data_IF_221927235810
#
_entry.id   IF_221927235810
#
_cell.length_a   1.000
_cell.length_b   1.000
_cell.length_c   1.000
_cell.angle_alpha   90.00
_cell.angle_beta   90.00
_cell.angle_gamma   90.00
#
_symmetry.space_group_name_H-M   'P 1'
#
loop_
_entity.id
_entity.type
_entity.pdbx_description
1 polymer ?
#
# COMPACT_ATOMS: atom_id res chain seq x y z
N UNK A 1 19.37 -3.85 11.51
CA UNK A 1 17.80 -2.82 10.88
C UNK A 1 17.84 -2.80 12.95
N UNK A 2 17.64 -4.14 13.29
CA UNK A 2 16.86 -3.69 14.46
C UNK A 2 17.41 -3.30 15.93
N UNK A 3 19.36 -3.21 15.87
CA UNK A 3 19.53 -2.72 16.62
C UNK A 3 18.85 -1.02 16.37
N UNK A 4 19.17 -0.95 15.44
CA UNK A 4 18.75 0.55 15.27
C UNK A 4 17.81 1.39 15.54
N UNK A 5 16.08 0.10 15.30
CA UNK A 5 15.28 0.59 16.08
C UNK A 5 15.28 0.44 17.65
N UNK A 6 15.82 -0.23 17.90
CA UNK A 6 16.06 -0.13 19.64
C UNK A 6 16.57 0.78 20.05
N UNK A 7 17.76 1.41 19.19
CA UNK A 7 18.56 2.71 19.57
C UNK A 7 17.63 3.80 19.63
N UNK A 8 16.59 4.06 18.64
CA UNK A 8 15.86 5.12 18.62
C UNK A 8 15.06 4.97 19.60
N UNK A 9 14.39 4.08 19.86
CA UNK A 9 13.38 3.83 20.86
C UNK A 9 14.06 4.06 22.70
N UNK A 10 15.36 3.60 22.81
CA UNK A 10 16.08 3.32 23.68
C UNK A 10 16.18 5.25 24.09
N UNK A 11 16.80 6.09 23.16
CA UNK A 11 16.46 7.43 22.93
C UNK A 11 15.46 8.51 22.75
N UNK A 12 14.16 7.74 22.83
CA UNK A 12 12.62 8.57 22.96
C UNK A 12 13.06 8.12 24.61
N UNK A 13 13.37 6.97 24.86
CA UNK A 13 13.12 6.72 26.60
C UNK A 13 13.41 7.59 27.20
N UNK A 14 15.32 7.50 26.79
CA UNK A 14 15.84 8.75 27.45
C UNK A 14 16.02 9.91 28.40
N UNK A 15 15.27 10.32 26.98
CA UNK A 15 15.13 12.07 26.77
C UNK A 15 13.41 12.41 27.72
N UNK A 16 12.50 11.27 27.92
CA UNK A 16 11.44 11.69 28.45
C UNK A 16 10.58 11.38 27.19
N UNK A 17 10.43 11.34 26.16
CA UNK A 17 9.85 11.63 24.81
C UNK A 17 8.81 10.49 24.53
N UNK A 18 9.41 9.70 24.77
CA UNK A 18 8.66 8.18 24.36
C UNK A 18 7.27 7.99 24.52
N UNK A 19 6.36 8.31 25.52
CA UNK A 19 4.92 8.43 26.05
C UNK A 19 4.36 9.24 25.03
N UNK A 20 5.09 10.39 24.43
CA UNK A 20 3.98 11.07 23.55
C UNK A 20 5.00 11.21 22.06
N UNK A 21 5.47 9.80 21.57
CA UNK A 21 5.77 9.65 20.22
C UNK A 21 4.98 8.31 20.12
N UNK A 22 4.66 8.83 18.51
CA UNK A 22 4.04 7.68 17.68
C UNK A 22 5.12 7.09 16.70
N UNK A 23 5.57 5.54 17.39
CA UNK A 23 6.49 5.36 16.18
C UNK A 23 5.78 4.04 15.15
N UNK A 24 5.82 4.78 13.92
CA UNK A 24 5.41 3.99 12.68
C UNK A 24 6.31 3.32 11.84
N UNK A 25 6.66 1.91 11.63
CA UNK A 25 7.76 1.10 10.97
C UNK A 25 7.22 0.42 10.04
N UNK A 26 7.75 0.81 9.24
CA UNK A 26 7.00 0.17 7.69
C UNK A 26 8.05 -0.04 6.55
N UNK A 27 7.99 -1.20 5.52
CA UNK A 27 8.55 -0.89 4.54
C UNK A 27 7.72 -0.29 3.65
N UNK A 28 8.86 -0.20 2.44
CA UNK A 28 8.11 0.83 1.25
C UNK A 28 7.44 0.30 0.05
N UNK A 29 8.31 -1.35 -0.48
CA UNK A 29 7.72 -2.15 -0.45
C UNK A 29 8.41 -3.78 -0.58
N UNK A 30 7.49 -4.55 -1.25
CA UNK A 30 8.15 -5.57 -0.65
C UNK A 30 9.90 -6.32 -0.96
N UNK A 31 10.15 -7.34 -0.56
CA UNK A 31 11.73 -7.35 -0.46
C UNK A 31 12.05 -7.81 -1.78
N UNK A 32 12.98 -7.81 -2.11
CA UNK A 32 13.80 -8.13 -3.21
C UNK A 32 14.43 -9.70 -2.98
N UNK A 33 13.93 -10.67 -3.52
CA UNK A 33 14.63 -12.05 -3.59
C UNK A 33 16.08 -12.05 -3.96
N UNK A 34 16.20 -11.21 -4.77
CA UNK A 34 17.56 -11.20 -5.69
C UNK A 34 18.63 -10.72 -4.15
N UNK A 35 18.30 -10.16 -3.14
CA UNK A 35 18.72 -9.34 -1.64
C UNK A 35 18.84 -10.72 -0.67
N UNK A 36 18.36 -11.82 -1.03
CA UNK A 36 18.04 -13.01 0.03
C UNK A 36 16.50 -12.17 0.86
N UNK A 37 16.03 -11.70 0.18
CA UNK A 37 14.01 -10.91 1.19
C UNK A 37 13.57 -12.35 1.04
N UNK A 38 12.72 -12.46 2.17
CA UNK A 38 11.60 -13.26 2.10
C UNK A 38 10.49 -12.78 2.18
N UNK A 39 9.60 -12.32 0.87
CA UNK A 39 8.33 -12.19 1.31
C UNK A 39 7.37 -12.65 2.14
N UNK A 40 7.69 -14.07 2.84
CA UNK A 40 6.54 -15.39 3.55
C UNK A 40 5.82 -15.44 1.93
N UNK A 41 4.62 -16.35 2.05
CA UNK A 41 4.19 -17.08 1.44
C UNK A 41 3.19 -16.36 -0.03
N UNK A 42 3.68 -15.02 0.05
CA UNK A 42 2.79 -14.38 -1.45
C UNK A 42 3.78 -14.81 -2.15
N UNK A 43 3.29 -14.24 -3.58
CA UNK A 43 3.56 -14.73 -4.45
C UNK A 43 4.12 -13.18 -5.27
N UNK A 44 5.71 -13.19 -5.96
CA UNK A 44 6.05 -11.98 -6.14
C UNK A 44 6.99 -11.07 -5.48
N UNK A 45 8.27 -10.04 -6.01
CA UNK A 45 8.93 -9.58 -4.79
C UNK A 45 9.28 -7.89 -5.36
N UNK A 46 10.04 -7.18 -4.92
CA UNK A 46 10.23 -6.01 -5.01
C UNK A 46 9.84 -5.28 -6.83
N UNK A 47 9.22 -4.56 -7.09
CA UNK A 47 8.57 -4.25 -8.52
C UNK A 47 7.49 -5.11 -9.36
N UNK A 48 6.71 -6.26 -8.09
CA UNK A 48 5.78 -7.01 -8.92
C UNK A 48 4.53 -6.03 -8.10
N UNK A 49 3.95 -6.37 -9.02
CA UNK A 49 2.34 -6.05 -8.87
C UNK A 49 1.66 -7.14 -7.73
N UNK A 50 2.05 -8.40 -7.60
CA UNK A 50 1.30 -9.16 -6.81
C UNK A 50 1.97 -9.15 -5.94
N UNK A 51 1.58 -9.75 -4.22
CA UNK A 51 1.30 -9.00 -3.01
C UNK A 51 2.58 -9.01 -2.74
N UNK A 52 3.35 -9.93 -2.70
CA UNK A 52 4.81 -9.90 -2.60
C UNK A 52 5.54 -8.47 -2.98
N UNK A 53 5.09 -7.73 -3.96
CA UNK A 53 5.68 -7.13 -4.42
C UNK A 53 5.21 -5.59 -3.49
N UNK A 54 3.68 -5.38 -3.39
CA UNK A 54 3.05 -4.27 -2.62
C UNK A 54 2.70 -4.41 -1.51
N UNK A 55 2.33 -5.89 -0.98
CA UNK A 55 2.03 -5.85 0.97
C UNK A 55 3.21 -5.91 1.35
N UNK A 56 3.45 -4.95 2.48
CA UNK A 56 4.53 -4.94 3.13
C UNK A 56 4.15 -4.88 4.55
N UNK A 57 5.23 -5.40 5.15
CA UNK A 57 5.34 -5.40 7.33
C UNK A 57 4.75 -3.73 7.22
N UNK A 58 4.08 -2.88 8.02
CA UNK A 58 3.99 -2.22 9.27
C UNK A 58 3.44 -2.30 10.33
N UNK A 59 3.82 -1.74 11.08
CA UNK A 59 3.71 -1.65 12.84
C UNK A 59 3.68 -0.42 13.42
N UNK A 60 2.81 -0.06 14.03
CA UNK A 60 2.48 0.94 15.14
C UNK A 60 2.69 0.59 16.47
N UNK A 61 3.55 2.28 16.91
CA UNK A 61 3.94 1.77 18.36
C UNK A 61 3.91 3.49 19.27
N UNK A 62 2.47 3.58 20.43
CA UNK A 62 2.52 4.19 20.73
C UNK A 62 2.27 3.98 22.16
N UNK A 63 3.54 4.17 23.84
CA UNK A 63 3.19 3.77 24.72
C UNK A 63 1.99 4.31 25.20
N UNK A 64 1.24 3.23 26.41
CA UNK A 64 -0.07 4.00 26.84
C UNK A 64 -1.30 4.22 26.12
N UNK A 65 -0.84 4.35 24.83
CA UNK A 65 -2.37 4.38 23.51
C UNK A 65 -3.01 3.82 22.86
N UNK A 66 -1.76 2.85 22.35
CA UNK A 66 -1.76 1.55 21.24
C UNK A 66 -1.81 0.43 22.19
N UNK A 67 -2.84 -0.55 22.09
CA UNK A 67 -2.91 -1.59 22.18
C UNK A 67 -2.15 -2.76 21.39
N UNK A 68 -1.42 -4.02 22.11
CA UNK A 68 -1.13 -4.51 21.23
C UNK A 68 -2.03 -5.61 20.58
N UNK A 69 -1.84 -5.41 18.95
CA UNK A 69 -2.88 -6.54 18.22
C UNK A 69 -2.66 -6.22 17.16
N UNK A 70 -3.04 -7.29 16.20
CA UNK A 70 -3.32 -7.44 14.68
C UNK A 70 -4.36 -6.83 13.62
N UNK A 71 -4.19 -6.18 13.01
CA UNK A 71 -5.31 -5.29 12.30
C UNK A 71 -5.32 -6.12 10.73
N UNK A 72 -6.39 -6.49 10.41
CA UNK A 72 -6.03 -7.38 9.29
C UNK A 72 -7.02 -6.66 8.26
N UNK A 73 -7.28 -5.54 8.20
CA UNK A 73 -7.93 -4.75 7.57
C UNK A 73 -6.77 -3.94 6.44
N UNK A 74 -7.90 -4.10 5.31
CA UNK A 74 -6.73 -3.21 3.77
C UNK A 74 -6.78 -1.72 4.06
N UNK A 75 -4.57 -1.82 4.10
CA UNK A 75 -4.63 0.12 4.52
C UNK A 75 -3.75 0.35 3.43
N UNK A 76 -3.64 1.25 3.10
CA UNK A 76 -2.22 2.03 2.32
C UNK A 76 -1.68 2.60 3.05
N UNK A 77 -0.47 3.33 2.21
CA UNK A 77 0.72 4.23 2.95
C UNK A 77 -0.27 5.20 3.08
N UNK A 78 -0.87 5.83 2.08
CA UNK A 78 -1.26 6.97 1.66
C UNK A 78 -2.50 7.15 2.73
N UNK A 79 -2.95 6.12 3.59
CA UNK A 79 -3.80 6.31 5.03
C UNK A 79 -3.47 6.85 6.02
N UNK A 80 -1.60 7.21 6.07
CA UNK A 80 -0.59 7.84 7.19
C UNK A 80 -1.18 9.26 7.05
N UNK A 81 -0.95 9.80 6.53
CA UNK A 81 -0.96 10.92 6.35
C UNK A 81 -2.56 11.72 7.02
N UNK A 82 -3.48 11.23 6.56
CA UNK A 82 -4.87 11.94 7.01
C UNK A 82 -5.09 11.20 8.36
N UNK A 83 -4.20 9.86 9.14
CA UNK A 83 -4.60 9.55 9.98
C UNK A 83 -3.78 10.30 11.03
N UNK A 84 -2.95 10.42 10.80
CA UNK A 84 -2.26 11.64 11.59
C UNK A 84 -2.70 13.07 11.72
N UNK A 85 -3.18 13.58 10.57
CA UNK A 85 -4.20 14.58 10.60
C UNK A 85 -5.34 14.41 11.75
N UNK A 86 -5.77 13.54 11.50
CA UNK A 86 -6.76 13.02 12.10
C UNK A 86 -6.42 13.32 13.99
N UNK A 87 -5.82 12.21 14.37
CA UNK A 87 -5.30 12.15 15.75
C UNK A 87 -4.71 13.48 15.95
N UNK A 88 -4.49 14.65 15.54
CA UNK A 88 -3.64 16.10 16.33
C UNK A 88 -4.77 16.70 15.77
N UNK A 89 -6.45 16.58 15.22
CA UNK A 89 -7.44 17.36 14.58
C UNK A 89 -7.09 18.36 13.87
N UNK A 90 -6.12 18.05 12.84
CA UNK A 90 -6.19 19.10 11.88
C UNK A 90 -6.73 19.19 10.49
N UNK A 91 -7.30 19.59 10.06
CA UNK A 91 -8.74 19.64 9.49
C UNK A 91 -7.75 19.35 7.49
N UNK A 92 -8.21 18.55 6.72
CA UNK A 92 -7.72 18.33 5.81
C UNK A 92 -8.49 19.08 4.48
N UNK A 93 -8.10 20.15 4.34
CA UNK A 93 -8.97 20.75 3.33
C UNK A 93 -8.54 21.20 1.37
N UNK A 94 -8.04 19.80 0.93
CA UNK A 94 -7.75 19.47 -0.72
C UNK A 94 -8.55 18.05 -0.69
N UNK A 95 -8.06 17.39 -1.56
CA UNK A 95 -8.81 16.35 -2.11
C UNK A 95 -7.46 15.36 -2.17
N UNK A 96 -7.27 14.03 -1.37
CA UNK A 96 -6.10 12.98 -1.27
C UNK A 96 -7.22 11.44 -1.24
N UNK A 97 -6.57 10.55 -1.48
CA UNK A 97 -6.44 9.38 -2.15
C UNK A 97 -6.67 8.62 -0.61
N UNK A 98 -5.95 8.75 0.31
CA UNK A 98 -6.13 8.02 1.70
C UNK A 98 -7.14 8.35 2.78
N UNK A 99 -7.69 7.56 3.10
CA UNK A 99 -8.38 7.57 4.58
C UNK A 99 -7.94 7.74 5.74
N UNK A 100 -8.26 8.32 7.01
CA UNK A 100 -8.56 8.37 8.29
C UNK A 100 -8.85 6.87 8.71
N UNK A 101 -7.42 5.96 9.46
CA UNK A 101 -7.61 4.90 9.89
C UNK A 101 -7.71 4.83 11.32
N UNK A 102 -7.60 6.04 11.97
CA UNK A 102 -7.78 6.34 13.51
C UNK A 102 -8.69 5.28 14.37
N UNK A 103 -9.75 5.31 13.71
CA UNK A 103 -10.85 4.38 14.30
C UNK A 103 -9.97 2.61 14.90
N UNK A 104 -9.10 2.03 13.62
CA UNK A 104 -8.86 1.15 13.74
C UNK A 104 -7.59 1.00 14.96
N UNK A 105 -7.01 2.02 14.76
CA UNK A 105 -5.56 2.54 16.14
C UNK A 105 -6.56 2.42 17.18
N UNK A 106 -7.72 3.25 17.29
CA UNK A 106 -8.45 2.92 18.93
C UNK A 106 -9.65 1.85 18.71
N UNK A 107 -9.30 0.88 18.45
CA UNK A 107 -9.81 -0.56 18.57
C UNK A 107 -11.35 -0.77 18.26
N UNK A 108 -11.96 0.44 17.13
CA UNK A 108 -13.13 0.44 16.58
C UNK A 108 -13.43 0.12 15.82
N UNK A 109 -14.56 -0.64 14.96
CA UNK A 109 -14.62 -1.13 13.71
C UNK A 109 -14.41 -0.32 12.61
N UNK A 110 -14.26 -0.40 11.14
CA UNK A 110 -13.70 0.63 10.45
C UNK A 110 -14.15 -0.40 9.11
N UNK A 111 -14.65 -0.45 8.07
CA UNK A 111 -14.36 -0.68 6.72
C UNK A 111 -13.83 0.37 5.72
N UNK A 112 -12.53 -0.39 5.30
CA UNK A 112 -11.61 0.12 5.09
C UNK A 112 -11.20 -0.81 3.72
N UNK A 113 -11.63 -1.64 3.00
CA UNK A 113 -12.19 -2.07 1.60
C UNK A 113 -13.30 -1.82 0.89
N UNK A 114 -14.21 -1.08 1.15
CA UNK A 114 -15.15 -0.57 0.67
C UNK A 114 -14.56 0.72 -0.72
N UNK A 115 -13.61 0.66 -1.13
CA UNK A 115 -13.06 1.39 -2.27
C UNK A 115 -11.96 1.15 -3.18
N UNK A 116 -11.38 1.77 -4.38
CA UNK A 116 -10.39 1.23 -5.19
C UNK A 116 -9.18 1.68 -4.51
N UNK A 117 -8.15 0.37 -4.38
CA UNK A 117 -6.56 0.43 -4.17
C UNK A 117 -6.38 0.45 -5.61
N UNK A 118 -5.36 1.27 -5.55
CA UNK A 118 -4.67 1.79 -6.90
C UNK A 118 -2.97 1.57 -7.00
N UNK A 119 -2.31 0.85 -7.53
CA UNK A 119 -0.57 0.85 -7.58
C UNK A 119 0.04 0.92 -9.05
N UNK A 120 0.67 1.87 -9.83
CA UNK A 120 1.00 2.11 -10.77
C UNK A 120 2.73 2.38 -10.52
N UNK A 121 3.24 1.71 -11.65
CA UNK A 121 4.91 1.85 -11.43
C UNK A 121 4.80 1.93 -13.12
N UNK A 122 5.30 3.08 -13.65
CA UNK A 122 6.47 4.13 -14.66
C UNK A 122 7.19 4.18 -14.46
N UNK A 123 8.47 3.04 -14.86
CA UNK A 123 9.62 3.36 -14.95
C UNK A 123 10.00 3.88 -16.05
N UNK A 124 11.24 4.58 -16.60
CA UNK A 124 11.61 5.96 -17.77
C UNK A 124 13.12 5.59 -17.65
N UNK A 125 13.96 5.44 -19.11
CA UNK A 125 14.84 5.69 -19.47
C UNK A 125 15.29 3.69 -19.77
N UNK A 126 16.58 3.74 -19.12
CA UNK A 126 17.11 2.29 -19.37
C UNK A 126 16.56 0.78 -19.06
N UNK A 127 15.86 0.82 -18.53
CA UNK A 127 14.97 -0.10 -17.40
C UNK A 127 13.78 -0.38 -18.46
N UNK A 128 12.97 0.46 -19.76
CA UNK A 128 12.44 -0.10 -21.03
C UNK A 128 10.99 0.28 -20.60
N UNK A 129 10.48 1.31 -20.32
CA UNK A 129 9.46 1.74 -20.26
C UNK A 129 8.37 0.72 -19.20
N UNK A 130 8.89 -0.09 -18.79
CA UNK A 130 8.04 -0.66 -17.65
C UNK A 130 6.48 -0.28 -17.27
N UNK A 131 5.37 -0.39 -17.45
CA UNK A 131 4.49 -0.22 -16.87
C UNK A 131 3.27 -1.16 -16.34
N UNK A 132 3.60 -0.78 -15.10
CA UNK A 132 2.78 -2.07 -13.99
C UNK A 132 1.63 -1.66 -13.59
N UNK A 133 0.67 -2.08 -12.76
CA UNK A 133 -0.39 -1.80 -12.46
C UNK A 133 -1.12 -2.35 -12.07
N UNK A 134 -2.21 -2.17 -10.59
CA UNK A 134 -3.19 -3.29 -10.16
C UNK A 134 -3.96 -2.40 -9.73
N UNK A 135 -5.44 -2.80 -9.30
CA UNK A 135 -6.47 -2.20 -8.64
C UNK A 135 -6.77 -3.51 -8.05
N UNK A 136 -7.43 -3.06 -6.28
CA UNK A 136 -7.98 -4.19 -5.73
C UNK A 136 -9.37 -3.00 -5.10
N UNK A 137 -9.98 -3.97 -4.75
CA UNK A 137 -11.85 -3.80 -4.42
C UNK A 137 -12.10 -4.83 -3.27
N UNK A 138 -12.52 -4.42 -2.19
CA UNK A 138 -12.89 -6.02 -1.54
C UNK A 138 -11.33 -7.04 -1.68
N UNK A 139 -12.32 -8.11 -1.82
CA UNK A 139 -11.43 -9.61 -2.02
C UNK A 139 -10.77 -9.36 -3.51
N UNK A 140 -10.98 -8.53 -4.18
CA UNK A 140 -10.99 -9.20 -6.03
C UNK A 140 -9.77 -7.84 -5.98
N UNK A 141 -8.67 -8.49 -6.89
CA UNK A 141 -7.67 -7.77 -7.35
C UNK A 141 -7.40 -8.17 -9.12
N UNK A 142 -7.03 -7.17 -9.88
CA UNK A 142 -6.43 -6.94 -10.85
C UNK A 142 -5.57 -6.73 -10.97
N UNK A 143 -4.64 -7.23 -12.09
CA UNK A 143 -3.38 -7.05 -12.37
C UNK A 143 -2.37 -6.87 -13.22
N UNK A 144 -1.72 -6.02 -13.96
CA UNK A 144 -0.70 -6.62 -15.24
C UNK A 144 0.66 -5.77 -14.82
N UNK A 145 1.45 -7.31 -14.62
CA UNK A 145 2.94 -6.91 -14.52
C UNK A 145 4.23 -6.61 -15.85
N UNK A 146 3.42 -6.60 -16.89
CA UNK A 146 4.52 -6.45 -18.06
C UNK A 146 3.24 -5.52 -18.75
N UNK A 147 3.87 -4.65 -19.35
CA UNK A 147 3.21 -3.92 -20.95
C UNK A 147 2.81 -5.38 -21.46
N UNK A 148 2.03 -5.38 -22.78
CA UNK A 148 1.14 -6.67 -23.49
C UNK A 148 1.17 -8.06 -22.95
N UNK A 149 0.96 -8.50 -21.56
CA UNK A 149 0.58 -9.39 -20.93
C UNK A 149 -0.87 -9.06 -20.70
N UNK A 150 -1.69 -10.37 -20.61
CA UNK A 150 -3.11 -10.23 -20.06
C UNK A 150 -3.24 -9.48 -18.81
N UNK A 151 -4.47 -8.94 -18.58
CA UNK A 151 -4.46 -9.17 -17.39
C UNK A 151 -4.96 -9.75 -16.72
N UNK A 152 -4.60 -10.29 -14.97
CA UNK A 152 -4.83 -11.58 -14.31
C UNK A 152 -5.62 -10.89 -13.44
N UNK A 153 -6.51 -11.77 -12.99
CA UNK A 153 -8.00 -11.33 -12.39
C UNK A 153 -7.95 -12.41 -10.99
N UNK A 154 -7.92 -12.15 -9.58
CA UNK A 154 -7.82 -12.70 -8.66
C UNK A 154 -8.54 -12.78 -7.31
N UNK A 155 -9.09 -13.57 -6.60
CA UNK A 155 -10.03 -13.25 -5.77
C UNK A 155 -8.97 -13.89 -4.48
N UNK A 156 -8.45 -13.15 -3.42
CA UNK A 156 -7.77 -12.71 -2.67
C UNK A 156 -7.45 -13.50 -1.23
N UNK A 157 -9.23 -13.78 -1.36
CA UNK A 157 -9.67 -14.79 0.07
C UNK A 157 -9.62 -15.99 -0.41
N UNK A 158 -9.96 -16.49 -1.70
CA UNK A 158 -9.89 -17.82 -2.27
C UNK A 158 -8.23 -18.00 -2.35
N UNK A 159 -7.54 -16.65 -3.47
CA UNK A 159 -6.31 -17.44 -3.50
C UNK A 159 -5.70 -16.51 -3.14
N UNK A 160 -4.71 -16.57 -1.76
CA UNK A 160 -3.87 -15.45 -0.98
C UNK A 160 -2.35 -15.37 -1.83
N UNK A 161 -2.20 -16.52 -2.66
CA UNK A 161 -0.93 -16.80 -3.35
C UNK A 161 -1.27 -16.32 -4.92
N UNK A 162 -2.35 -15.92 -5.40
CA UNK A 162 -2.18 -15.19 -6.92
C UNK A 162 -2.23 -16.31 -8.13
N UNK A 163 -2.27 -17.44 -7.32
CA UNK A 163 -1.48 -18.83 -8.45
C UNK A 163 -2.67 -19.32 -9.25
N UNK A 164 -3.96 -19.09 -9.53
CA UNK A 164 -5.00 -19.58 -10.27
C UNK A 164 -5.97 -18.24 -10.38
N UNK A 165 -5.71 -17.52 -11.93
CA UNK A 165 -6.97 -16.16 -12.46
C UNK A 165 -8.20 -16.84 -12.34
N UNK A 166 -9.07 -16.14 -11.98
CA UNK A 166 -10.65 -16.08 -12.86
C UNK A 166 -11.09 -15.76 -13.98
N UNK A 167 -11.98 -16.10 -14.10
CA UNK A 167 -12.53 -15.71 -15.52
C UNK A 167 -13.17 -14.66 -15.27
N UNK A 168 -13.22 -13.74 -16.44
CA UNK A 168 -13.82 -12.23 -16.59
C UNK A 168 -15.04 -12.33 -16.32
N UNK A 169 -15.68 -11.83 -14.99
CA UNK A 169 -17.02 -11.80 -14.67
C UNK A 169 -17.43 -9.93 -14.54
N UNK A 170 -18.74 -9.64 -13.75
CA UNK A 170 -19.17 -8.25 -13.70
C UNK A 170 -18.38 -7.33 -13.00
N UNK A 171 -17.36 -8.16 -12.06
CA UNK A 171 -16.51 -7.64 -10.89
C UNK A 171 -15.17 -7.09 -11.69
N UNK A 172 -14.86 -8.19 -12.37
CA UNK A 172 -13.17 -7.88 -13.65
C UNK A 172 -13.87 -6.50 -14.48
N UNK A 173 -15.49 -6.32 -15.01
CA UNK A 173 -15.44 -5.52 -15.37
C UNK A 173 -15.06 -3.98 -15.20
N UNK A 174 -16.04 -4.16 -13.73
CA UNK A 174 -15.68 -3.06 -12.71
C UNK A 174 -14.22 -2.38 -12.44
N UNK A 175 -13.88 -3.58 -11.65
CA UNK A 175 -12.05 -2.99 -11.70
C UNK A 175 -11.33 -2.46 -12.78
N UNK A 176 -11.87 -3.26 -13.86
CA UNK A 176 -11.19 -2.62 -15.47
C UNK A 176 -11.22 -1.45 -15.66
N UNK A 177 -12.43 -0.93 -15.37
CA UNK A 177 -13.10 0.57 -15.72
C UNK A 177 -12.58 1.33 -14.58
N UNK A 178 -12.59 1.08 -13.23
CA UNK A 178 -12.41 1.90 -12.61
C UNK A 178 -10.40 2.24 -12.75
N UNK A 179 -9.48 1.28 -13.29
CA UNK A 179 -7.92 1.19 -13.68
C UNK A 179 -7.98 2.02 -14.40
N UNK A 180 -8.80 2.23 -16.09
CA UNK A 180 -8.63 2.79 -16.97
C UNK A 180 -9.05 3.87 -16.81
N UNK A 181 -9.80 4.55 -15.95
CA UNK A 181 -10.48 5.95 -15.37
C UNK A 181 -9.25 6.34 -14.31
N UNK A 182 -8.68 5.58 -13.73
CA UNK A 182 -7.21 6.28 -12.61
C UNK A 182 -6.33 6.66 -13.78
N UNK A 183 -6.39 5.83 -14.28
CA UNK A 183 -5.06 5.88 -15.30
C UNK A 183 -5.43 7.33 -16.13
N UNK A 184 -6.40 8.00 -16.45
CA UNK A 184 -6.93 9.20 -16.94
C UNK A 184 -6.83 10.40 -16.11
N UNK A 185 -7.02 10.08 -15.26
CA UNK A 185 -6.81 11.13 -14.20
C UNK A 185 -5.63 11.30 -13.34
N UNK A 186 -4.43 10.13 -13.40
CA UNK A 186 -3.59 10.25 -13.01
C UNK A 186 -2.62 10.81 -13.92
N UNK A 187 -2.72 10.55 -15.02
CA UNK A 187 -2.17 11.06 -16.27
C UNK A 187 -2.29 12.51 -16.62
N UNK A 188 -3.76 12.96 -16.04
CA UNK A 188 -4.02 14.03 -16.79
C UNK A 188 -3.05 15.51 -16.23
N UNK A 189 -1.92 14.97 -15.14
CA UNK A 189 -0.84 15.88 -15.00
C UNK A 189 0.41 15.31 -15.16
N UNK A 190 1.43 15.51 -16.01
CA UNK A 190 2.79 15.59 -16.43
C UNK A 190 3.28 14.98 -15.23
N UNK A 191 3.67 13.82 -15.51
CA UNK A 191 4.65 12.96 -14.22
C UNK A 191 5.98 12.76 -14.99
N UNK A 192 6.27 13.58 -16.25
CA UNK A 192 7.60 13.79 -16.72
C UNK A 192 8.21 15.16 -16.57
N UNK A 193 9.14 16.04 -16.36
CA UNK A 193 9.22 17.09 -17.02
C UNK A 193 9.50 16.83 -18.37
N UNK A 194 8.52 18.35 -19.09
CA UNK A 194 8.53 18.25 -20.24
C UNK A 194 10.28 18.71 -20.72
N UNK A 195 10.92 18.44 -22.01
CA UNK A 195 11.66 18.62 -22.57
C UNK A 195 11.91 19.83 -23.17
N UNK A 196 12.60 20.43 -22.28
CA UNK A 196 13.21 22.20 -22.61
C UNK A 196 13.52 21.97 -24.23
N UNK A 197 13.41 22.68 -25.15
CA UNK A 197 13.89 22.72 -26.20
C UNK A 197 14.63 23.83 -26.26
#
# INVERSE_FOLDING_TARGET
MDDGVGRVINSLEKSGQLDNTLIIFCSDNGGDRKSEANNGPVRGDKGDMYDGGIKVACSLYWKGHLEHRRVNNLVMMSDIFPTLCDLVQLPVNHRIDGISVLPLLRNQEQVTDDRYLFWVRREHGDIGGKTQNAVRYKEYKLLQNRPFEPLQYFNMKQDSKESQPLEKDAVYSKLYKAMVEHYRISGAIPWQRPLTK
#
